data_IF_087367987561
#
_entry.id   IF_087367987561
#
_cell.length_a   1.000
_cell.length_b   1.000
_cell.length_c   1.000
_cell.angle_alpha   90.00
_cell.angle_beta   90.00
_cell.angle_gamma   90.00
#
_symmetry.space_group_name_H-M   'P 1'
#
loop_
_entity.id
_entity.type
_entity.pdbx_description
1 polymer ?
#
# COMPACT_ATOMS: atom_id res chain seq x y z
N UNK A 1 40.65 -19.76 -10.93
CA UNK A 1 39.96 -20.89 -11.79
C UNK A 1 38.66 -21.32 -11.02
N UNK A 2 37.92 -21.26 -11.99
CA UNK A 2 37.44 -20.85 -12.83
C UNK A 2 35.78 -20.33 -12.99
N UNK A 3 36.01 -19.05 -14.03
CA UNK A 3 34.89 -18.33 -14.40
C UNK A 3 34.14 -19.07 -15.21
N UNK A 4 32.39 -18.53 -15.29
CA UNK A 4 32.05 -18.79 -16.33
C UNK A 4 30.74 -17.74 -16.87
N UNK A 5 30.66 -17.32 -17.76
CA UNK A 5 29.72 -16.19 -18.21
C UNK A 5 29.03 -16.88 -19.30
N UNK A 6 27.51 -16.45 -19.40
CA UNK A 6 26.84 -16.82 -20.87
C UNK A 6 26.06 -17.64 -21.12
N UNK A 7 25.20 -17.70 -21.07
CA UNK A 7 24.32 -17.92 -22.69
C UNK A 7 22.91 -17.23 -22.05
N UNK A 8 22.81 -16.51 -23.08
CA UNK A 8 21.75 -14.94 -24.09
C UNK A 8 20.97 -16.43 -24.97
N UNK A 9 19.48 -16.81 -25.29
CA UNK A 9 18.73 -17.48 -26.25
C UNK A 9 17.67 -16.98 -26.58
N UNK A 10 17.74 -15.89 -27.07
CA UNK A 10 16.41 -15.77 -28.26
C UNK A 10 15.66 -17.01 -28.74
N UNK A 11 14.54 -16.94 -28.36
CA UNK A 11 13.38 -18.15 -30.05
C UNK A 11 12.47 -16.76 -30.59
N UNK A 12 13.08 -16.33 -31.65
CA UNK A 12 11.68 -16.20 -32.26
C UNK A 12 10.82 -17.17 -32.96
N UNK A 13 9.28 -16.19 -33.40
CA UNK A 13 8.16 -16.35 -34.54
C UNK A 13 8.42 -18.11 -35.14
N UNK A 14 7.23 -18.29 -35.04
CA UNK A 14 6.83 -18.28 -36.30
C UNK A 14 5.26 -19.13 -36.45
N UNK A 15 4.06 -18.92 -36.37
CA UNK A 15 3.51 -19.00 -37.59
C UNK A 15 1.81 -17.98 -37.91
N UNK A 16 1.57 -18.20 -38.59
CA UNK A 16 0.39 -17.22 -39.30
C UNK A 16 -1.17 -18.20 -38.93
N UNK A 17 -1.73 -17.56 -38.15
CA UNK A 17 -3.16 -17.61 -38.71
C UNK A 17 -4.65 -16.89 -38.83
N UNK A 18 -4.97 -16.95 -39.69
CA UNK A 18 -6.10 -16.30 -40.73
C UNK A 18 -7.15 -15.56 -40.08
N UNK A 19 -8.03 -14.57 -40.19
CA UNK A 19 -8.61 -13.72 -39.29
C UNK A 19 -9.80 -14.17 -40.12
N UNK A 20 -10.85 -14.63 -38.95
CA UNK A 20 -11.85 -15.06 -38.81
C UNK A 20 -12.80 -14.15 -38.25
N UNK A 21 -13.70 -12.94 -39.14
CA UNK A 21 -14.67 -12.29 -38.86
C UNK A 21 -15.51 -12.84 -37.72
N UNK A 22 -15.00 -12.24 -36.51
CA UNK A 22 -16.26 -12.05 -35.36
C UNK A 22 -17.53 -11.30 -35.73
N UNK A 23 -19.28 -12.09 -35.03
CA UNK A 23 -20.04 -10.54 -35.96
C UNK A 23 -19.94 -9.85 -34.75
N UNK A 24 -20.85 -8.79 -35.20
CA UNK A 24 -21.51 -7.65 -34.70
C UNK A 24 -22.05 -7.43 -33.77
N UNK A 25 -22.25 -7.18 -32.49
CA UNK A 25 -23.73 -7.43 -31.31
C UNK A 25 -24.82 -6.30 -32.39
N UNK A 26 -26.08 -6.98 -32.54
CA UNK A 26 -27.14 -5.98 -32.73
C UNK A 26 -27.74 -5.74 -31.23
N UNK A 27 -27.41 -4.28 -31.31
CA UNK A 27 -28.31 -3.53 -30.57
C UNK A 27 -30.12 -3.77 -30.74
N UNK A 28 -30.48 -4.75 -29.90
CA UNK A 28 -32.34 -4.30 -30.01
C UNK A 28 -32.29 -3.24 -29.47
N UNK A 29 -33.05 -2.00 -30.08
CA UNK A 29 -34.03 -1.24 -29.29
C UNK A 29 -35.61 -1.71 -28.56
N UNK A 30 -35.36 -1.59 -27.45
CA UNK A 30 -36.65 -1.95 -26.96
C UNK A 30 -37.20 -0.61 -26.77
N UNK A 31 -38.05 -0.12 -27.65
CA UNK A 31 -39.01 0.54 -27.79
C UNK A 31 -40.32 0.16 -26.58
N UNK A 32 -39.86 0.86 -25.81
CA UNK A 32 -41.00 1.25 -24.25
C UNK A 32 -41.99 2.44 -24.62
N UNK A 33 -43.05 2.16 -25.40
CA UNK A 33 -44.06 3.35 -25.47
C UNK A 33 -44.60 3.75 -24.67
N UNK A 34 -44.08 4.80 -23.41
CA UNK A 34 -44.79 5.17 -22.83
C UNK A 34 -45.29 7.38 -22.99
N UNK A 35 -46.42 7.57 -23.60
CA UNK A 35 -47.47 8.37 -23.62
C UNK A 35 -47.82 9.11 -22.40
N UNK A 36 -47.04 10.06 -21.71
CA UNK A 36 -47.33 11.38 -20.86
C UNK A 36 -46.96 12.40 -21.52
N UNK A 37 -47.41 13.62 -21.25
CA UNK A 37 -47.61 14.51 -21.69
C UNK A 37 -46.39 15.72 -21.16
N UNK A 38 -45.42 16.28 -22.13
CA UNK A 38 -44.50 17.13 -21.81
C UNK A 38 -44.40 18.18 -20.67
N UNK A 39 -44.42 18.13 -19.45
CA UNK A 39 -44.14 19.22 -18.66
C UNK A 39 -42.69 19.90 -18.48
N UNK A 40 -42.35 20.45 -19.27
CA UNK A 40 -40.87 21.34 -19.13
C UNK A 40 -40.75 22.18 -17.82
N UNK A 41 -40.46 21.66 -17.06
CA UNK A 41 -39.50 22.55 -16.00
C UNK A 41 -38.36 22.19 -16.09
N UNK A 42 -37.20 23.12 -16.50
CA UNK A 42 -35.72 22.79 -15.97
C UNK A 42 -35.61 22.07 -14.58
N UNK A 43 -35.10 21.23 -14.52
CA UNK A 43 -34.65 20.50 -12.99
C UNK A 43 -33.47 21.24 -12.75
N UNK A 44 -33.54 21.95 -11.78
CA UNK A 44 -32.17 22.58 -11.21
C UNK A 44 -31.36 21.58 -11.30
N UNK A 45 -29.92 22.28 -11.48
CA UNK A 45 -28.74 21.38 -11.73
C UNK A 45 -28.49 20.59 -10.51
N UNK A 46 -28.32 19.17 -11.23
CA UNK A 46 -28.19 18.32 -10.19
C UNK A 46 -26.93 18.66 -9.39
N UNK A 47 -26.72 18.28 -8.14
CA UNK A 47 -25.23 18.63 -7.36
C UNK A 47 -24.25 17.89 -8.04
N UNK A 48 -22.93 18.31 -8.56
CA UNK A 48 -22.14 18.19 -9.07
C UNK A 48 -21.70 16.72 -8.57
N UNK A 49 -22.25 15.61 -9.06
CA UNK A 49 -21.44 14.16 -8.58
C UNK A 49 -19.92 13.98 -8.59
N UNK A 50 -20.44 14.62 -6.65
CA UNK A 50 -18.37 14.08 -6.38
C UNK A 50 -17.73 13.00 -6.73
N UNK A 51 -16.68 12.94 -7.01
CA UNK A 51 -15.73 12.10 -8.28
C UNK A 51 -15.39 10.82 -6.92
N UNK A 52 -15.84 9.69 -7.32
CA UNK A 52 -15.50 8.76 -6.17
C UNK A 52 -14.12 8.04 -6.70
N UNK A 53 -13.28 7.51 -6.14
CA UNK A 53 -12.65 6.21 -6.25
C UNK A 53 -12.88 5.24 -5.15
N UNK A 54 -13.10 4.32 -5.73
CA UNK A 54 -12.97 2.62 -5.44
C UNK A 54 -12.12 1.55 -5.35
N UNK A 55 -11.86 1.43 -3.87
CA UNK A 55 -10.44 0.89 -3.55
C UNK A 55 -10.85 -0.79 -3.52
N UNK A 56 -10.50 -1.90 -4.38
CA UNK A 56 -10.39 -3.10 -4.50
C UNK A 56 -9.86 -3.58 -3.21
N UNK A 57 -10.63 -4.43 -1.91
CA UNK A 57 -10.32 -4.47 -0.80
C UNK A 57 -9.99 -6.16 -0.69
N UNK A 58 -10.26 -6.61 -2.14
CA UNK A 58 -10.39 -8.43 -2.38
C UNK A 58 -9.04 -8.97 -1.46
N UNK A 59 -8.73 -9.99 -1.19
CA UNK A 59 -7.83 -11.06 -0.52
C UNK A 59 -6.22 -10.80 -1.59
N UNK A 60 -6.42 -10.29 -2.66
CA UNK A 60 -4.98 -10.17 -3.31
C UNK A 60 -4.60 -8.96 -3.18
N UNK A 61 -5.50 -8.01 -3.60
CA UNK A 61 -5.52 -6.89 -3.43
C UNK A 61 -4.45 -6.07 -2.07
N UNK A 62 -5.42 -6.52 -0.90
CA UNK A 62 -5.03 -6.19 0.54
C UNK A 62 -3.64 -7.06 0.88
N UNK A 63 -3.13 -7.95 0.11
CA UNK A 63 -1.35 -8.70 0.39
C UNK A 63 -0.96 -7.41 -0.59
N UNK A 64 -1.40 -7.02 -1.27
CA UNK A 64 -0.63 -5.45 -2.04
C UNK A 64 -0.47 -4.42 -1.92
N UNK A 65 -1.10 -4.03 -0.41
CA UNK A 65 -1.05 -2.68 -0.08
C UNK A 65 -2.35 -2.01 0.42
N UNK A 66 -3.39 -2.47 -0.24
CA UNK A 66 -4.65 -1.45 -0.91
C UNK A 66 -5.27 -1.20 0.49
N UNK A 67 -5.09 -2.23 1.58
CA UNK A 67 -5.87 -1.35 2.73
C UNK A 67 -5.21 -0.05 3.61
N UNK A 68 -3.76 0.14 3.41
CA UNK A 68 -2.97 0.93 3.64
C UNK A 68 -3.38 2.14 2.34
N UNK A 69 -3.11 2.02 1.31
CA UNK A 69 -3.75 2.37 -0.07
C UNK A 69 -5.14 3.45 0.77
N UNK A 70 -5.93 2.86 0.66
CA UNK A 70 -7.59 3.00 1.07
C UNK A 70 -7.61 3.63 2.32
N UNK A 71 -6.92 3.45 3.21
CA UNK A 71 -7.07 4.66 4.39
C UNK A 71 -6.46 5.85 4.13
N UNK A 72 -5.00 5.77 3.36
CA UNK A 72 -4.31 6.97 3.36
C UNK A 72 -5.17 8.15 2.39
N UNK A 73 -5.81 7.79 1.34
CA UNK A 73 -6.64 8.01 0.44
C UNK A 73 -7.96 8.61 1.45
N UNK A 74 -8.61 8.03 2.13
CA UNK A 74 -9.58 8.80 2.79
C UNK A 74 -9.25 9.71 4.13
N UNK A 75 -8.14 9.79 4.38
CA UNK A 75 -7.40 10.52 5.16
C UNK A 75 -6.96 11.58 4.79
N UNK A 76 -6.45 11.95 3.03
CA UNK A 76 -6.19 12.92 2.60
C UNK A 76 -7.23 13.26 1.90
N UNK A 77 -8.62 13.12 1.22
CA UNK A 77 -9.95 13.32 0.84
C UNK A 77 -11.10 13.61 2.02
N UNK A 78 -10.84 13.49 3.51
CA UNK A 78 -11.95 13.90 4.38
C UNK A 78 -12.60 15.44 3.67
N UNK A 79 -12.24 16.33 3.19
CA UNK A 79 -12.41 17.61 3.20
C UNK A 79 -12.27 18.16 1.82
N UNK A 80 -11.97 17.09 0.58
CA UNK A 80 -11.96 16.96 -1.07
C UNK A 80 -13.27 16.63 -1.42
N UNK A 81 -12.97 16.89 -2.68
CA UNK A 81 -14.64 16.74 -3.18
C UNK A 81 -14.18 15.76 -3.82
N UNK A 82 -13.65 14.56 -3.26
CA UNK A 82 -13.63 12.97 -3.84
C UNK A 82 -14.12 11.96 -2.62
N UNK A 83 -14.62 10.78 -3.04
CA UNK A 83 -15.07 10.12 -2.30
C UNK A 83 -14.32 8.81 -2.39
N UNK A 84 -13.92 8.22 -1.34
CA UNK A 84 -12.99 7.18 -0.90
C UNK A 84 -14.28 6.14 -0.50
N UNK A 85 -14.25 4.73 -1.23
CA UNK A 85 -14.97 3.87 -1.05
C UNK A 85 -14.43 2.57 -1.44
N UNK A 86 -14.68 1.27 -0.46
CA UNK A 86 -14.05 -0.24 -1.00
C UNK A 86 -14.90 -0.66 -1.85
N UNK A 87 -14.96 -1.70 -2.71
CA UNK A 87 -15.56 -2.31 -3.80
C UNK A 87 -14.93 -3.74 -3.49
N UNK A 88 -15.40 -4.88 -4.22
CA UNK A 88 -15.70 -6.03 -4.09
C UNK A 88 -14.66 -6.38 -5.84
N UNK A 89 -14.20 -7.38 -5.87
CA UNK A 89 -13.55 -7.45 -6.64
C UNK A 89 -13.46 -6.82 -8.28
N UNK A 90 -12.67 -6.56 -8.86
CA UNK A 90 -12.71 -5.57 -10.63
C UNK A 90 -12.25 -6.64 -11.34
N UNK A 91 -12.40 -7.72 -11.15
CA UNK A 91 -12.53 -8.86 -11.94
C UNK A 91 -11.44 -9.55 -12.95
N UNK A 92 -10.11 -8.85 -12.78
CA UNK A 92 -8.93 -8.66 -13.79
C UNK A 92 -7.65 -9.40 -13.02
N UNK A 93 -7.65 -10.07 -12.51
CA UNK A 93 -6.72 -10.64 -11.19
C UNK A 93 -5.26 -10.60 -11.55
N UNK A 94 -4.51 -10.36 -12.02
CA UNK A 94 -3.18 -11.23 -12.01
C UNK A 94 -2.56 -9.75 -13.16
N UNK A 95 -3.38 -9.33 -14.13
CA UNK A 95 -2.54 -8.01 -14.32
C UNK A 95 -3.21 -6.36 -14.64
N UNK A 96 -4.03 -6.55 -13.28
CA UNK A 96 -5.49 -5.10 -13.64
C UNK A 96 -5.70 -4.36 -11.98
N UNK A 97 -6.68 -3.90 -12.16
CA UNK A 97 -6.44 -2.76 -11.59
C UNK A 97 -7.13 -2.94 -10.05
N UNK A 98 -6.47 -2.23 -9.09
CA UNK A 98 -6.83 -2.23 -7.47
C UNK A 98 -7.77 -1.37 -7.55
N UNK A 99 -8.01 -0.16 -8.47
CA UNK A 99 -8.74 1.46 -8.23
C UNK A 99 -9.39 1.62 -9.60
N UNK A 100 -11.02 2.21 -9.31
CA UNK A 100 -11.58 2.37 -10.53
C UNK A 100 -12.08 4.32 -10.11
N UNK A 101 -12.24 4.85 -11.09
CA UNK A 101 -12.69 6.25 -10.59
C UNK A 101 -14.26 6.00 -11.65
N UNK A 102 -15.15 6.68 -10.40
CA UNK A 102 -16.44 6.97 -10.77
C UNK A 102 -16.77 8.14 -11.07
N UNK A 103 -17.75 8.92 -11.89
CA UNK A 103 -18.80 8.10 -12.90
C UNK A 103 -18.01 7.32 -14.03
N UNK A 104 -16.46 7.98 -14.71
CA UNK A 104 -16.15 7.78 -15.72
C UNK A 104 -15.70 6.47 -15.90
N UNK A 105 -15.92 5.18 -14.89
CA UNK A 105 -15.59 3.51 -14.72
C UNK A 105 -14.48 3.48 -15.44
N UNK A 106 -13.01 4.63 -15.27
CA UNK A 106 -12.01 4.56 -15.24
C UNK A 106 -11.29 3.73 -14.41
N UNK A 107 -10.78 2.29 -15.22
CA UNK A 107 -9.73 1.87 -14.14
C UNK A 107 -8.31 2.39 -14.12
N UNK A 108 -8.13 1.86 -13.14
CA UNK A 108 -6.80 2.18 -12.05
C UNK A 108 -5.77 1.33 -12.45
N UNK A 109 -4.91 1.29 -13.06
CA UNK A 109 -3.79 -0.17 -12.40
C UNK A 109 -2.17 0.58 -11.67
N UNK A 110 -2.12 -0.59 -11.19
CA UNK A 110 -0.52 -1.14 -10.13
C UNK A 110 -0.55 0.26 -8.67
N UNK A 111 -1.98 0.62 -8.44
CA UNK A 111 -1.89 1.65 -7.08
C UNK A 111 -1.95 1.10 -5.75
N UNK A 112 -0.54 0.34 -5.65
CA UNK A 112 0.29 -0.48 -4.90
C UNK A 112 0.26 0.09 -3.59
N UNK A 113 0.68 1.78 -3.65
CA UNK A 113 2.12 2.70 -2.74
C UNK A 113 1.18 3.81 -2.00
N UNK A 114 1.45 4.12 -1.52
CA UNK A 114 1.19 5.41 -1.17
C UNK A 114 1.50 7.31 -2.04
N UNK A 115 2.64 6.38 -3.05
CA UNK A 115 3.07 7.49 -3.86
C UNK A 115 2.17 7.15 -5.28
N UNK A 116 1.80 5.87 -5.41
CA UNK A 116 0.59 5.79 -6.42
C UNK A 116 -1.08 6.47 -6.24
N UNK A 117 -0.91 6.36 -4.95
CA UNK A 117 -2.42 6.94 -4.04
C UNK A 117 -2.23 8.44 -4.41
N UNK A 118 -0.88 8.95 -3.89
CA UNK A 118 -0.74 10.47 -4.10
C UNK A 118 -0.21 10.85 -5.37
N UNK A 119 0.04 9.90 -6.84
CA UNK A 119 -0.51 10.74 -8.13
C UNK A 119 -1.57 10.49 -8.42
N UNK A 120 -2.42 9.77 -8.18
CA UNK A 120 -4.08 9.29 -8.29
C UNK A 120 -4.81 10.89 -7.90
N UNK A 121 -4.58 10.80 -6.61
CA UNK A 121 -5.13 12.11 -6.34
C UNK A 121 -5.18 13.41 -6.61
N UNK A 122 -3.66 13.71 -7.10
CA UNK A 122 -2.95 15.13 -7.49
C UNK A 122 -3.37 14.85 -9.13
N UNK A 123 -3.08 14.12 -10.08
CA UNK A 123 -2.88 14.01 -11.05
C UNK A 123 -4.14 13.86 -11.90
N UNK A 124 -5.50 12.52 -11.19
CA UNK A 124 -6.28 12.41 -11.93
C UNK A 124 -7.64 12.79 -11.39
N UNK A 125 -7.78 13.39 -9.88
CA UNK A 125 -8.91 14.08 -9.13
C UNK A 125 -8.22 15.11 -9.08
N UNK A 126 -6.99 16.17 -9.26
CA UNK A 126 -7.05 17.05 -8.76
C UNK A 126 -7.05 17.67 -7.64
N UNK A 127 -7.16 17.13 -6.26
CA UNK A 127 -6.51 17.33 -5.05
C UNK A 127 -5.04 18.14 -4.48
N UNK A 128 -6.02 18.86 -3.98
CA UNK A 128 -4.11 19.45 -3.15
C UNK A 128 -3.79 18.35 -2.32
N UNK A 129 -3.17 18.33 -1.71
CA UNK A 129 -2.32 17.21 -0.78
C UNK A 129 -1.26 17.97 0.10
N UNK A 130 -1.36 18.11 1.41
CA UNK A 130 -0.40 18.74 2.31
C UNK A 130 0.86 19.26 1.82
N UNK A 131 1.51 19.89 1.61
CA UNK A 131 3.21 19.66 1.29
C UNK A 131 3.96 19.20 2.10
N UNK A 132 3.80 19.16 3.71
CA UNK A 132 4.64 17.76 4.26
C UNK A 132 4.61 16.32 3.96
N UNK A 133 3.26 16.20 3.84
CA UNK A 133 3.12 14.72 3.22
C UNK A 133 3.78 13.79 1.93
N UNK A 134 3.82 15.23 1.45
CA UNK A 134 4.14 15.05 -0.10
C UNK A 134 5.86 14.71 0.02
N UNK A 135 6.23 15.86 0.82
CA UNK A 135 7.94 15.61 1.10
C UNK A 135 8.40 14.72 1.64
N UNK A 136 7.25 14.51 2.53
CA UNK A 136 7.94 12.89 3.83
C UNK A 136 7.84 11.64 2.70
N UNK A 137 6.77 11.85 1.86
CA UNK A 137 6.52 10.39 0.63
C UNK A 137 7.68 10.43 0.04
N UNK A 138 8.24 11.51 -0.60
CA UNK A 138 10.05 11.60 -1.21
C UNK A 138 11.14 10.93 -0.77
N UNK A 139 11.00 11.91 0.63
CA UNK A 139 11.97 11.60 1.21
C UNK A 139 12.08 9.88 2.11
N UNK A 140 10.76 9.13 2.38
CA UNK A 140 11.10 8.26 2.19
C UNK A 140 11.26 7.28 1.18
N UNK A 141 11.24 7.45 -0.21
CA UNK A 141 11.76 7.19 -1.32
C UNK A 141 12.69 6.94 -1.42
N UNK A 142 13.74 8.39 -1.40
CA UNK A 142 15.19 8.31 -1.47
C UNK A 142 15.85 7.36 0.03
N UNK A 143 15.42 7.59 1.16
CA UNK A 143 15.31 6.69 2.26
C UNK A 143 15.68 4.86 1.78
N UNK A 144 14.87 4.95 1.60
CA UNK A 144 14.10 3.13 0.84
C UNK A 144 15.71 2.79 -0.27
N UNK A 145 15.84 3.69 -1.60
CA UNK A 145 16.65 3.98 -2.42
C UNK A 145 18.09 3.55 -1.93
N UNK A 146 18.14 4.52 -0.78
CA UNK A 146 19.62 4.42 -0.36
C UNK A 146 19.93 3.40 0.77
N UNK A 147 18.93 2.26 1.51
CA UNK A 147 18.91 1.82 2.10
C UNK A 147 19.38 0.32 1.13
N UNK A 148 18.44 0.15 -0.06
CA UNK A 148 18.75 -0.52 -0.58
C UNK A 148 20.44 -1.03 -1.20
N UNK A 149 20.74 0.60 -1.65
CA UNK A 149 22.03 0.62 -1.93
C UNK A 149 23.25 0.28 -1.01
N UNK A 150 22.61 -0.34 0.23
CA UNK A 150 23.45 -0.70 1.53
C UNK A 150 24.27 0.97 1.97
N UNK A 151 23.50 2.16 1.55
CA UNK A 151 24.29 3.70 2.49
C UNK A 151 23.03 3.87 3.59
N UNK A 152 23.28 3.03 4.87
CA UNK A 152 22.79 3.08 6.21
C UNK A 152 22.63 4.40 6.54
N UNK A 153 23.59 5.02 6.70
CA UNK A 153 24.00 6.68 7.24
C UNK A 153 22.90 7.40 6.43
N UNK A 154 22.87 7.68 4.96
CA UNK A 154 21.71 8.29 3.38
C UNK A 154 20.40 7.68 4.15
N UNK A 155 20.24 6.87 4.41
CA UNK A 155 19.25 5.85 4.75
C UNK A 155 18.23 6.67 5.45
N UNK A 156 19.35 6.32 6.88
CA UNK A 156 18.63 7.27 7.96
C UNK A 156 17.99 8.63 8.31
N UNK A 157 18.81 9.56 7.18
CA UNK A 157 19.00 11.04 7.50
C UNK A 157 17.86 10.58 6.56
N UNK A 158 17.65 10.55 5.39
CA UNK A 158 16.44 10.98 4.84
C UNK A 158 15.23 10.59 5.35
N UNK A 159 14.82 9.35 6.13
CA UNK A 159 13.95 9.39 6.89
C UNK A 159 13.98 9.88 7.95
N UNK A 160 14.89 10.65 8.58
CA UNK A 160 14.81 11.96 9.72
C UNK A 160 14.38 12.88 9.45
N UNK A 161 14.70 13.08 8.24
CA UNK A 161 14.24 14.65 7.52
C UNK A 161 12.88 14.06 6.98
N UNK A 162 11.82 13.34 6.71
CA UNK A 162 10.76 12.93 6.23
C UNK A 162 10.15 13.01 7.70
N UNK A 163 10.55 12.42 9.01
CA UNK A 163 10.31 12.62 10.03
C UNK A 163 9.86 14.14 10.66
N UNK A 164 10.93 15.01 10.73
CA UNK A 164 10.84 15.96 11.12
C UNK A 164 9.64 17.29 10.24
N UNK A 165 9.11 16.95 9.57
CA UNK A 165 8.08 17.08 8.35
C UNK A 165 6.54 16.83 9.18
N UNK A 166 6.94 16.18 10.26
CA UNK A 166 5.56 15.59 11.00
C UNK A 166 4.87 15.64 10.06
N UNK A 167 4.35 14.64 9.07
CA UNK A 167 2.83 14.39 8.35
C UNK A 167 2.13 14.00 8.88
N UNK A 168 0.96 14.45 8.29
CA UNK A 168 -0.39 13.73 9.73
C UNK A 168 -0.82 12.53 8.58
N UNK A 169 -0.15 12.12 7.55
CA UNK A 169 -0.05 10.73 7.51
C UNK A 169 0.88 10.02 7.18
N UNK A 170 1.52 8.72 7.05
CA UNK A 170 2.37 7.44 7.04
C UNK A 170 4.00 7.74 7.96
N UNK A 171 3.57 8.67 9.00
CA UNK A 171 4.81 8.78 9.79
C UNK A 171 5.37 7.72 10.30
N UNK A 172 4.11 6.13 10.53
CA UNK A 172 4.51 5.25 10.92
C UNK A 172 5.97 4.01 9.87
N UNK A 173 5.60 4.15 8.96
CA UNK A 173 6.45 3.72 7.91
C UNK A 173 8.05 4.11 8.01
N UNK A 174 7.64 6.09 8.28
CA UNK A 174 9.22 6.44 8.26
C UNK A 174 9.74 5.86 8.83
N UNK A 175 9.20 5.77 10.66
CA UNK A 175 9.87 5.58 12.09
C UNK A 175 10.29 3.39 11.67
N UNK A 176 9.29 2.75 11.40
CA UNK A 176 9.50 1.23 10.85
C UNK A 176 10.54 1.36 9.79
N UNK A 177 10.74 2.16 8.93
CA UNK A 177 12.19 1.58 8.04
C UNK A 177 13.61 2.30 8.68
N UNK A 178 13.35 3.52 9.60
CA UNK A 178 14.31 4.17 9.92
C UNK A 178 14.67 2.89 11.06
N UNK A 179 14.03 2.41 12.22
CA UNK A 179 14.37 1.74 12.77
C UNK A 179 14.99 -0.39 12.14
N UNK A 180 14.63 -0.49 10.97
CA UNK A 180 14.94 -1.44 10.25
C UNK A 180 16.34 -1.04 9.94
N UNK A 181 17.01 0.45 9.09
CA UNK A 181 18.07 0.80 9.06
C UNK A 181 18.86 0.81 10.17
N UNK A 182 18.72 1.28 11.52
CA UNK A 182 19.11 1.42 12.76
C UNK A 182 19.28 -0.23 13.30
N UNK A 183 18.56 -0.79 13.35
CA UNK A 183 19.00 -2.26 13.21
C UNK A 183 20.51 -2.95 12.51
N UNK A 184 20.08 -2.53 11.63
CA UNK A 184 21.34 -3.09 10.42
C UNK A 184 22.88 -2.17 10.78
N UNK A 185 22.67 -1.00 11.71
CA UNK A 185 23.85 -0.27 12.06
C UNK A 185 24.05 -0.91 13.34
N UNK A 186 23.19 -1.66 14.01
CA UNK A 186 23.42 -1.72 15.36
C UNK A 186 22.97 -1.18 16.11
N UNK A 187 21.95 -0.29 15.90
CA UNK A 187 21.72 0.71 17.05
C UNK A 187 20.16 0.26 17.28
N UNK A 188 20.46 -0.63 18.03
CA UNK A 188 19.41 -1.38 18.72
C UNK A 188 18.33 -0.77 19.31
N UNK A 189 18.89 0.29 19.97
CA UNK A 189 18.01 0.98 21.12
C UNK A 189 17.39 2.27 20.50
N UNK A 190 17.51 2.97 19.31
CA UNK A 190 17.19 3.62 19.07
C UNK A 190 16.13 3.28 17.86
N UNK A 191 16.77 2.16 17.20
CA UNK A 191 15.21 1.24 16.64
C UNK A 191 14.35 1.05 17.58
N UNK A 192 14.78 0.62 19.01
CA UNK A 192 13.30 0.28 19.47
C UNK A 192 12.15 1.17 19.61
N UNK A 193 12.89 2.38 20.05
CA UNK A 193 12.28 3.75 20.32
C UNK A 193 11.21 3.62 19.23
N UNK A 194 12.12 3.69 17.68
CA UNK A 194 11.30 4.10 16.38
C UNK A 194 9.93 3.37 16.54
N UNK A 195 10.18 1.78 16.47
CA UNK A 195 9.73 0.88 16.25
C UNK A 195 8.48 0.67 17.55
N UNK A 196 8.57 0.83 18.62
CA UNK A 196 7.24 1.45 19.57
C UNK A 196 6.31 2.19 19.04
N UNK A 197 7.29 3.42 18.44
CA UNK A 197 6.21 4.83 18.16
C UNK A 197 5.35 4.42 16.49
N UNK A 198 6.38 3.30 15.93
CA UNK A 198 5.48 3.26 14.87
C UNK A 198 4.55 2.16 14.95
N UNK A 199 4.12 1.17 16.05
CA UNK A 199 3.08 0.48 16.28
C UNK A 199 2.23 1.54 17.07
N UNK A 200 2.45 2.21 17.45
CA UNK A 200 1.42 3.44 18.53
C UNK A 200 0.87 3.80 17.38
N UNK A 201 1.45 4.25 16.24
CA UNK A 201 0.93 5.27 15.44
C UNK A 201 -0.04 4.58 14.08
N UNK A 202 0.27 3.19 13.89
CA UNK A 202 0.19 1.98 12.72
C UNK A 202 -1.48 2.08 12.94
N UNK A 203 -2.07 1.66 11.89
CA UNK A 203 -3.11 1.09 11.61
C UNK A 203 -3.19 -0.36 12.05
N UNK A 204 -4.21 -0.87 12.61
CA UNK A 204 -4.24 -2.94 13.16
C UNK A 204 -3.36 -3.61 12.50
N UNK A 205 -3.87 -3.09 10.85
CA UNK A 205 -3.19 -4.26 10.02
C UNK A 205 -2.12 -3.93 9.52
N UNK A 206 -0.67 -3.30 10.22
CA UNK A 206 0.44 -2.99 9.71
C UNK A 206 1.05 -3.70 10.93
N UNK A 207 1.74 -4.80 9.82
CA UNK A 207 2.45 -5.72 10.06
C UNK A 207 3.82 -5.91 10.61
N UNK A 208 4.19 -5.16 9.72
CA UNK A 208 6.00 -4.58 10.26
C UNK A 208 6.37 -3.79 11.10
N UNK A 209 5.80 -2.84 11.19
CA UNK A 209 6.27 -2.60 12.94
C UNK A 209 5.94 -3.49 13.94
N UNK A 210 5.07 -4.22 14.06
CA UNK A 210 5.49 -5.87 15.14
C UNK A 210 6.34 -6.10 14.62
N UNK A 211 6.49 -7.08 14.02
CA UNK A 211 8.22 -7.83 13.49
C UNK A 211 9.18 -6.80 13.51
N UNK A 212 9.06 -5.58 13.40
CA UNK A 212 10.43 -4.58 13.78
C UNK A 212 10.35 -4.41 15.25
N UNK A 213 9.48 -4.45 15.65
CA UNK A 213 9.34 -4.39 17.34
C UNK A 213 10.16 -5.50 17.88
N UNK A 214 9.59 -6.29 17.85
CA UNK A 214 9.96 -7.86 17.67
C UNK A 214 11.66 -8.10 17.71
N UNK A 215 11.69 -7.77 16.90
CA UNK A 215 13.21 -7.90 16.05
C UNK A 215 14.19 -7.21 17.15
N UNK A 216 14.38 -5.80 17.31
CA UNK A 216 14.64 -4.80 18.13
C UNK A 216 14.76 -5.54 19.61
N UNK A 217 14.00 -5.76 19.93
CA UNK A 217 13.96 -6.37 21.74
C UNK A 217 14.49 -7.78 21.25
N UNK A 218 14.38 -8.58 20.55
CA UNK A 218 15.30 -9.57 20.47
C UNK A 218 16.86 -9.28 20.31
N UNK A 219 17.42 -8.40 19.38
CA UNK A 219 18.55 -7.69 19.28
C UNK A 219 18.78 -7.32 20.46
N UNK A 220 18.62 -7.07 21.30
CA UNK A 220 18.71 -6.15 22.43
C UNK A 220 18.84 -7.64 23.54
N UNK A 221 18.74 -8.51 23.46
CA UNK A 221 18.56 -9.67 24.01
C UNK A 221 17.31 -9.71 25.12
N UNK A 222 16.50 -8.87 24.98
CA UNK A 222 15.01 -8.82 25.81
C UNK A 222 13.99 -9.75 25.10
N UNK A 223 14.99 -11.09 25.23
CA UNK A 223 13.73 -12.29 24.49
C UNK A 223 12.31 -12.56 25.36
N UNK A 224 12.38 -12.24 26.59
CA UNK A 224 10.78 -12.08 26.94
C UNK A 224 9.65 -11.35 26.92
N UNK A 225 10.30 -10.58 26.65
CA UNK A 225 9.64 -8.98 25.95
C UNK A 225 9.08 -9.29 24.78
N UNK A 226 10.23 -9.40 23.80
CA UNK A 226 9.99 -9.78 22.84
C UNK A 226 8.86 -10.88 22.72
N UNK A 227 8.67 -11.38 23.13
CA UNK A 227 7.75 -12.93 23.20
C UNK A 227 6.27 -12.59 23.89
N UNK A 228 6.44 -11.56 24.76
CA UNK A 228 5.13 -11.04 25.21
C UNK A 228 4.55 -9.97 24.30
N UNK A 229 5.45 -9.04 23.22
CA UNK A 229 4.93 -8.51 22.26
C UNK A 229 4.42 -9.35 21.10
N UNK A 230 5.21 -10.65 20.11
CA UNK A 230 4.24 -11.28 20.30
C UNK A 230 2.76 -12.11 20.15
N UNK A 231 2.22 -12.05 21.69
CA UNK A 231 0.86 -12.35 22.26
C UNK A 231 0.33 -11.05 22.02
N UNK A 232 0.77 -9.47 22.01
CA UNK A 232 0.10 -9.09 21.61
C UNK A 232 0.06 -8.39 20.35
N UNK A 233 0.81 -8.64 19.31
CA UNK A 233 1.09 -8.60 18.13
C UNK A 233 -0.27 -9.08 17.66
N UNK A 234 -0.67 -10.98 17.73
CA UNK A 234 -1.38 -11.75 17.58
C UNK A 234 -2.80 -10.99 18.05
N UNK A 235 -2.93 -10.49 19.01
CA UNK A 235 -4.46 -9.73 19.60
C UNK A 235 -4.65 -8.92 18.64
N UNK A 236 -3.53 -7.94 18.58
CA UNK A 236 -4.11 -6.48 17.90
C UNK A 236 -4.08 -6.34 16.25
N UNK A 237 -2.91 -6.87 15.92
CA UNK A 237 -2.79 -7.50 14.10
C UNK A 237 -3.43 -9.07 14.12
N UNK A 238 -4.25 -9.84 13.29
CA UNK A 238 -4.60 -10.78 13.24
C UNK A 238 -3.38 -11.42 12.13
N UNK A 239 -3.20 -10.64 11.15
CA UNK A 239 -2.45 -10.58 9.59
C UNK A 239 -1.04 -11.04 10.51
N UNK A 240 -0.39 -10.66 11.78
CA UNK A 240 0.48 -11.25 12.15
C UNK A 240 1.12 -12.41 11.96
N UNK A 241 0.20 -13.45 12.58
CA UNK A 241 0.09 -14.99 12.48
C UNK A 241 0.57 -15.08 11.19
N UNK A 242 -0.09 -14.76 9.97
CA UNK A 242 0.19 -15.39 8.56
C UNK A 242 1.80 -14.61 7.95
N UNK A 243 2.21 -13.62 8.39
CA UNK A 243 3.68 -12.92 7.73
C UNK A 243 4.40 -14.00 8.03
N UNK A 244 5.59 -14.41 6.88
CA UNK A 244 6.00 -15.22 6.34
C UNK A 244 7.35 -15.31 7.42
N UNK A 245 7.70 -13.99 7.99
CA UNK A 245 8.74 -13.33 9.63
C UNK A 245 8.06 -14.33 10.32
N UNK A 246 6.83 -14.74 11.35
CA UNK A 246 6.39 -15.09 12.09
C UNK A 246 6.93 -16.06 12.47
N UNK A 247 7.06 -17.32 11.78
CA UNK A 247 7.60 -18.91 12.16
C UNK A 247 9.36 -18.85 12.48
N UNK A 248 9.91 -17.74 11.49
CA UNK A 248 11.19 -17.45 12.12
C UNK A 248 11.73 -16.62 13.39
N UNK A 249 10.45 -16.00 13.51
CA UNK A 249 10.69 -15.14 15.31
C UNK A 249 10.14 -16.20 15.98
N UNK A 250 9.18 -17.09 16.15
CA UNK A 250 8.83 -17.76 17.00
C UNK A 250 9.69 -19.19 17.20
N UNK A 251 10.83 -19.40 15.91
CA UNK A 251 11.72 -20.57 16.18
C UNK A 251 12.90 -19.85 17.24
N UNK A 252 13.39 -19.12 16.30
CA UNK A 252 13.96 -17.53 17.34
C UNK A 252 14.31 -17.58 18.58
N UNK A 253 12.81 -17.10 19.42
CA UNK A 253 12.70 -16.85 20.60
C UNK A 253 12.35 -18.77 21.62
N UNK A 254 11.74 -19.45 20.61
CA UNK A 254 12.18 -20.53 21.56
C UNK A 254 13.19 -21.40 21.49
N UNK A 255 14.51 -20.93 21.06
CA UNK A 255 15.69 -21.53 20.59
C UNK A 255 16.22 -20.28 21.95
N UNK A 256 15.76 -19.59 22.36
CA UNK A 256 15.87 -18.42 23.67
C UNK A 256 15.63 -19.20 24.94
N UNK A 257 14.61 -20.12 25.24
CA UNK A 257 13.56 -20.72 25.65
C UNK A 257 12.36 -20.06 26.36
N UNK A 258 12.03 -18.92 25.52
CA UNK A 258 10.84 -18.85 25.45
C UNK A 258 9.46 -19.23 25.27
N UNK A 259 8.49 -19.08 25.68
CA UNK A 259 7.29 -19.60 26.04
C UNK A 259 6.29 -18.93 24.40
N UNK A 260 6.37 -19.01 23.16
CA UNK A 260 5.66 -18.40 22.24
C UNK A 260 4.84 -19.31 21.24
#
# INVERSE_FOLDING_TARGET
>A
MQTINKDFTVRGSKNVGTPTKAPVPHIRSIRHRCGVPVCCSAAPPSPVRKKELRVCLSRTCRKQGAQEVFKFLQDLTQEADVRVRDCSCLGNCGNGPNMALMPEGKELDHVATLDDATRVLTQICGVSIPEPVVKSLALKQQGNAAAIAGRLDEAAENYSAGIALNPSTGLHLLLCNRASVYLQQGRCSEALADAQQAVQLAPPSFVNGWIRLVDCLYALGRHQEASETVAVALQKCPQFRVAPEYRVIVQALRKEGCNV
#
